data_IF_463143998219
#
_entry.id   IF_463143998219
#
_cell.length_a   1.000
_cell.length_b   1.000
_cell.length_c   1.000
_cell.angle_alpha   90.00
_cell.angle_beta   90.00
_cell.angle_gamma   90.00
#
_symmetry.space_group_name_H-M   'P 1'
#
loop_
_entity.id
_entity.type
_entity.pdbx_description
1 polymer ?
#
# COMPACT_ATOMS: atom_id res chain seq x y z
N UNK A 1 -4.20 -15.38 5.20
CA UNK A 1 -3.55 -13.92 4.86
C UNK A 1 -4.88 -12.86 4.96
N UNK A 2 -5.52 -11.93 5.40
CA UNK A 2 -6.33 -10.56 5.24
C UNK A 2 -5.84 -9.79 4.28
N UNK A 3 -6.74 -9.10 3.36
CA UNK A 3 -6.53 -8.31 2.83
C UNK A 3 -6.83 -7.30 2.44
N UNK A 4 -5.73 -6.26 2.61
CA UNK A 4 -5.09 -4.77 3.65
C UNK A 4 -5.34 -3.63 2.54
N UNK A 5 -6.66 -2.78 2.72
CA UNK A 5 -6.55 -1.68 1.80
C UNK A 5 -5.47 -0.20 2.27
N UNK A 6 -4.62 0.24 1.45
CA UNK A 6 -3.89 1.31 1.70
C UNK A 6 -4.55 2.58 1.16
N UNK A 7 -4.69 3.88 1.67
CA UNK A 7 -5.23 4.94 0.92
C UNK A 7 -4.71 6.17 1.65
N UNK A 8 -3.83 7.12 0.77
CA UNK A 8 -3.52 7.98 1.76
C UNK A 8 -2.06 7.51 1.52
N UNK A 9 -1.15 6.49 1.60
CA UNK A 9 -0.33 6.16 1.95
C UNK A 9 0.87 7.00 1.56
N UNK A 10 1.02 7.50 0.48
CA UNK A 10 2.20 8.58 -0.11
C UNK A 10 2.07 10.25 0.61
N UNK A 11 0.67 10.01 1.87
CA UNK A 11 1.16 11.73 2.54
C UNK A 11 2.21 11.78 3.78
N UNK A 12 2.04 12.53 4.40
CA UNK A 12 3.28 12.70 5.67
C UNK A 12 2.84 11.70 6.36
N UNK A 13 1.72 11.40 7.15
CA UNK A 13 1.06 10.31 7.76
C UNK A 13 1.49 8.88 7.56
N UNK A 14 0.93 8.46 5.97
CA UNK A 14 1.14 7.59 5.62
C UNK A 14 2.27 6.93 5.15
N UNK A 15 3.90 7.66 4.75
CA UNK A 15 5.13 7.55 4.48
C UNK A 15 5.36 6.90 5.59
N UNK A 16 5.54 7.40 6.56
CA UNK A 16 5.77 7.31 8.48
C UNK A 16 5.15 5.62 8.78
N UNK A 17 3.85 5.44 8.49
CA UNK A 17 3.16 4.72 8.19
C UNK A 17 3.95 3.49 7.79
N UNK A 18 3.96 3.31 6.53
CA UNK A 18 5.01 2.54 5.16
C UNK A 18 6.13 2.09 5.99
N UNK A 19 7.00 3.16 6.51
CA UNK A 19 8.60 2.91 6.84
C UNK A 19 8.19 1.92 8.12
N UNK A 20 7.43 2.11 9.61
CA UNK A 20 7.13 1.55 10.70
C UNK A 20 6.42 0.09 10.07
N UNK A 21 5.47 -0.37 9.09
CA UNK A 21 5.31 -1.72 8.93
C UNK A 21 6.38 -2.46 8.33
N UNK A 22 7.37 -1.44 7.44
CA UNK A 22 8.65 -2.39 6.88
C UNK A 22 9.44 -2.69 8.15
N UNK A 23 9.92 -1.73 9.16
CA UNK A 23 10.36 -2.45 9.93
C UNK A 23 10.27 -3.34 10.95
N UNK A 24 8.39 -3.08 11.36
CA UNK A 24 7.95 -4.26 12.30
C UNK A 24 7.54 -5.67 11.61
N UNK A 25 7.74 -5.84 10.04
CA UNK A 25 7.56 -6.64 9.42
C UNK A 25 6.36 -6.88 9.45
N UNK A 26 5.38 -6.16 8.88
CA UNK A 26 3.65 -6.58 8.93
C UNK A 26 2.86 -6.68 7.83
N UNK A 27 3.63 -6.63 6.64
CA UNK A 27 3.56 -7.20 5.82
C UNK A 27 3.57 -8.41 5.24
N UNK A 28 4.22 -9.40 6.18
CA UNK A 28 4.51 -10.80 5.99
C UNK A 28 2.92 -11.08 5.88
N UNK A 29 2.09 -10.66 7.28
CA UNK A 29 0.98 -11.40 7.59
C UNK A 29 -0.23 -10.83 6.74
N UNK A 30 -0.02 -9.89 5.87
CA UNK A 30 -0.91 -9.51 4.92
C UNK A 30 -1.09 -9.64 3.42
N UNK A 31 -1.96 -9.46 2.53
CA UNK A 31 -1.94 -8.88 1.44
C UNK A 31 -2.17 -7.56 0.97
N UNK A 32 -1.44 -6.73 0.93
CA UNK A 32 -1.74 -4.96 0.90
C UNK A 32 -1.70 -4.98 -0.72
N UNK A 33 -3.31 -4.01 -0.42
CA UNK A 33 -3.56 -3.19 -2.00
C UNK A 33 -3.32 -1.80 -1.50
N UNK A 34 -3.14 -1.06 -2.91
CA UNK A 34 -3.16 -0.09 -2.35
C UNK A 34 -3.98 0.66 -3.64
N UNK A 35 -4.23 1.90 -2.85
CA UNK A 35 -5.10 2.95 -3.55
C UNK A 35 -4.66 3.86 -3.80
N UNK A 36 -5.05 4.94 -4.98
CA UNK A 36 -5.00 6.04 -5.03
C UNK A 36 -5.73 7.12 -5.67
N UNK A 37 -5.89 7.96 -5.43
CA UNK A 37 -7.07 9.23 -6.41
C UNK A 37 -6.20 9.90 -7.11
N UNK A 38 -4.76 9.76 -7.63
CA UNK A 38 -4.25 10.63 -8.96
C UNK A 38 -3.55 9.64 -9.91
N UNK A 39 -3.03 8.74 -9.57
CA UNK A 39 -2.44 7.74 -10.29
C UNK A 39 -2.62 6.55 -10.49
N UNK A 40 -3.75 5.85 -10.33
CA UNK A 40 -4.41 4.98 -10.97
C UNK A 40 -3.92 3.71 -12.37
N UNK A 41 -3.76 3.10 -12.19
CA UNK A 41 -2.97 1.67 -13.19
C UNK A 41 -2.04 2.10 -13.16
N UNK A 42 -1.18 2.75 -12.52
CA UNK A 42 0.51 3.10 -12.42
C UNK A 42 0.91 1.19 -11.63
N UNK A 43 1.99 1.29 -11.65
CA UNK A 43 2.90 0.32 -10.48
C UNK A 43 2.69 0.38 -9.18
N UNK A 44 1.97 -0.22 -8.42
CA UNK A 44 2.09 -0.28 -7.10
C UNK A 44 4.02 0.01 -6.50
N UNK A 45 4.32 0.72 -5.42
CA UNK A 45 5.39 0.75 -4.83
C UNK A 45 5.92 -1.09 -4.12
N UNK A 46 7.09 -1.34 -3.98
CA UNK A 46 7.37 -2.43 -3.28
C UNK A 46 7.63 -2.22 -1.83
N UNK A 47 7.52 -3.05 -1.02
CA UNK A 47 7.27 -2.62 0.52
C UNK A 47 7.35 -4.27 0.87
N UNK A 48 8.97 -4.27 2.07
CA UNK A 48 9.22 -5.30 2.55
C UNK A 48 9.35 -6.63 1.57
N UNK A 49 9.92 -6.30 0.05
CA UNK A 49 9.92 -7.21 -1.05
C UNK A 49 8.10 -7.48 -1.93
N UNK A 50 7.20 -7.39 -1.09
CA UNK A 50 5.72 -7.96 -1.66
C UNK A 50 5.93 -6.96 -3.04
N UNK A 51 5.43 -7.47 -4.09
CA UNK A 51 4.48 -6.67 -5.28
C UNK A 51 3.23 -6.85 -5.19
N UNK A 52 2.95 -5.99 -5.32
CA UNK A 52 1.42 -5.24 -5.31
C UNK A 52 0.38 -5.44 -6.54
N UNK A 53 1.23 -5.32 -7.30
CA UNK A 53 0.64 -5.02 -8.79
C UNK A 53 0.56 -3.98 -9.01
N UNK A 54 -0.71 -3.37 -9.55
CA UNK A 54 -1.40 -2.07 -9.98
C UNK A 54 -1.96 -1.36 -9.03
N UNK A 55 -1.90 0.34 -9.01
CA UNK A 55 -2.27 1.13 -8.08
C UNK A 55 -3.51 0.98 -7.90
N UNK A 56 -5.07 0.81 -7.71
CA UNK A 56 -6.24 1.07 -7.27
C UNK A 56 -6.83 2.14 -7.27
N UNK A 57 -7.91 2.20 -7.89
CA UNK A 57 -8.56 3.92 -7.66
C UNK A 57 -9.26 3.43 -6.37
N UNK A 58 -8.96 4.57 -5.60
CA UNK A 58 -9.60 4.89 -4.51
C UNK A 58 -11.32 5.62 -4.21
N UNK A 59 -11.74 5.54 -5.95
CA UNK A 59 -12.84 6.12 -6.20
C UNK A 59 -13.44 5.02 -6.53
N UNK A 60 -13.21 4.06 -6.41
CA UNK A 60 -14.55 2.53 -6.97
C UNK A 60 -14.35 1.51 -5.65
N UNK A 61 -14.51 2.52 -4.30
CA UNK A 61 -14.67 1.48 -3.03
C UNK A 61 -15.58 2.30 -2.15
#
# INVERSE_FOLDING_TARGET
MQNVGFIGWRGMVGSVLMDRMVQENDFANINPIFFTTSQAGQKAPVFAGKDAGELKNAFDI
#
